data_IF_721077460809
#
_entry.id   IF_721077460809
#
_cell.length_a   1.000
_cell.length_b   1.000
_cell.length_c   1.000
_cell.angle_alpha   90.00
_cell.angle_beta   90.00
_cell.angle_gamma   90.00
#
_symmetry.space_group_name_H-M   'P 1'
#
loop_
_entity.id
_entity.type
_entity.pdbx_description
1 polymer ?
#
# COMPACT_ATOMS: atom_id res chain seq x y z
N UNK A 1 -5.11 8.47 14.78
CA UNK A 1 -6.24 8.79 14.43
C UNK A 1 -5.77 7.80 13.25
N UNK A 2 -5.32 6.61 13.41
CA UNK A 2 -5.34 5.10 12.87
C UNK A 2 -5.62 3.97 13.17
N UNK A 3 -6.93 4.11 13.41
CA UNK A 3 -7.82 2.69 13.97
C UNK A 3 -9.09 2.74 13.78
N UNK A 4 -10.04 3.97 13.47
CA UNK A 4 -10.97 4.76 12.68
C UNK A 4 -11.27 4.09 11.51
N UNK A 5 -10.58 3.68 10.74
CA UNK A 5 -11.02 3.47 9.41
C UNK A 5 -10.66 1.73 8.91
N UNK A 6 -9.91 0.78 10.03
CA UNK A 6 -10.11 -0.31 9.94
C UNK A 6 -12.07 -1.21 10.36
N UNK A 7 -12.57 -0.38 11.09
CA UNK A 7 -13.46 -0.49 11.17
C UNK A 7 -14.87 -0.45 10.21
N UNK A 8 -14.37 -0.31 8.70
CA UNK A 8 -14.88 -0.19 7.51
C UNK A 8 -14.72 -1.87 6.70
N UNK A 9 -13.65 -2.04 6.97
CA UNK A 9 -13.07 -3.50 6.01
C UNK A 9 -12.92 -4.48 6.61
N UNK A 10 -14.13 -5.26 6.62
CA UNK A 10 -13.83 -6.60 7.34
C UNK A 10 -12.63 -7.67 7.00
N UNK A 11 -12.48 -7.38 5.25
CA UNK A 11 -11.64 -7.93 5.03
C UNK A 11 -9.82 -7.76 5.27
N UNK A 12 -9.36 -8.49 5.74
CA UNK A 12 -7.55 -8.28 5.99
C UNK A 12 -7.02 -7.58 4.86
N UNK A 13 -6.39 -6.14 5.02
CA UNK A 13 -6.05 -5.42 4.11
C UNK A 13 -4.54 -6.57 3.73
N UNK A 14 -4.48 -6.63 2.44
CA UNK A 14 -2.78 -7.44 2.24
C UNK A 14 -1.94 -6.43 1.41
N UNK A 15 -0.56 -6.42 1.98
CA UNK A 15 0.18 -6.05 0.97
C UNK A 15 1.48 -7.07 0.69
N UNK A 16 1.32 -7.04 -0.88
CA UNK A 16 2.58 -8.00 -1.34
C UNK A 16 3.45 -6.95 -1.92
N UNK A 17 4.66 -7.15 -1.52
CA UNK A 17 5.78 -6.80 -2.75
C UNK A 17 6.06 -8.04 -3.51
N UNK A 18 5.67 -7.43 -4.79
CA UNK A 18 6.09 -8.11 -6.56
C UNK A 18 6.90 -8.19 -7.08
N UNK A 19 7.60 -6.96 -7.23
CA UNK A 19 9.40 -6.72 -7.14
C UNK A 19 10.04 -6.09 -6.14
N UNK A 20 11.37 -6.49 -5.78
CA UNK A 20 12.49 -5.46 -5.39
C UNK A 20 13.42 -5.82 -6.10
N UNK A 21 14.17 -4.76 -6.31
CA UNK A 21 15.47 -4.82 -7.51
C UNK A 21 16.43 -3.54 -6.68
N UNK A 22 17.31 -4.27 -6.79
CA UNK A 22 18.68 -3.12 -6.41
C UNK A 22 19.44 -2.91 -7.92
N UNK A 23 18.81 -1.31 -8.21
CA UNK A 23 19.89 -1.07 -9.18
C UNK A 23 20.89 -0.85 -9.64
N UNK A 24 21.28 0.66 -8.10
CA UNK A 24 22.64 0.62 -7.69
C UNK A 24 22.76 0.35 -6.20
N UNK A 25 24.08 1.26 -5.91
CA UNK A 25 24.14 1.40 -4.16
C UNK A 25 23.46 2.26 -3.65
N UNK A 26 22.66 3.23 -4.58
CA UNK A 26 21.76 4.20 -4.06
C UNK A 26 20.57 4.18 -4.18
N UNK A 27 20.22 3.35 -5.68
CA UNK A 27 19.45 3.01 -5.94
C UNK A 27 18.37 2.21 -6.17
N UNK A 28 16.98 1.81 -5.04
CA UNK A 28 16.14 0.44 -5.05
C UNK A 28 15.14 1.06 -5.49
N UNK A 29 14.51 -0.13 -6.20
CA UNK A 29 13.21 -0.10 -7.12
C UNK A 29 12.74 -1.34 -6.14
N UNK A 30 11.42 -0.61 -6.24
CA UNK A 30 10.52 -1.59 -5.61
C UNK A 30 9.06 -1.64 -6.12
N UNK A 31 7.99 -2.45 -6.11
CA UNK A 31 6.59 -2.35 -6.57
C UNK A 31 5.44 -3.80 -5.71
N UNK A 32 4.34 -2.51 -5.36
CA UNK A 32 4.05 -3.48 -4.49
C UNK A 32 2.30 -3.06 -4.63
N UNK A 33 1.52 -4.06 -4.38
CA UNK A 33 0.46 -4.35 -4.58
C UNK A 33 -0.23 -3.98 -3.03
N UNK A 34 -1.46 -3.38 -3.39
CA UNK A 34 -2.23 -3.18 -1.34
C UNK A 34 -3.74 -3.55 -2.24
N UNK A 35 -4.41 -4.29 -1.22
CA UNK A 35 -5.96 -4.92 -1.88
C UNK A 35 -6.22 -5.95 -1.11
N UNK A 36 -8.02 -5.67 -0.71
CA UNK A 36 -8.53 -4.66 -1.35
C UNK A 36 -8.65 -2.94 -0.68
N UNK A 37 -8.95 -2.70 -1.59
CA UNK A 37 -9.04 -1.42 -0.86
C UNK A 37 -10.68 -0.60 -1.43
N UNK A 38 -11.32 0.36 -0.91
CA UNK A 38 -12.91 1.01 -0.87
C UNK A 38 -12.19 1.82 -1.80
N UNK A 39 -13.20 2.33 -2.20
CA UNK A 39 -13.49 3.35 -3.75
C UNK A 39 -12.94 4.90 -3.08
N UNK A 40 -12.19 4.94 -3.85
CA UNK A 40 -11.38 6.22 -3.61
C UNK A 40 -10.18 6.58 -1.82
N UNK A 41 -10.03 5.29 -1.87
CA UNK A 41 -9.05 4.99 -0.38
C UNK A 41 -7.53 4.62 -1.06
N UNK A 42 -7.41 4.18 -2.59
CA UNK A 42 -6.33 4.33 -3.17
C UNK A 42 -5.78 5.86 -3.53
N UNK A 43 -6.61 6.69 -3.57
CA UNK A 43 -6.29 8.21 -4.05
C UNK A 43 -5.42 8.92 -2.41
N UNK A 44 -6.20 8.31 -1.67
CA UNK A 44 -5.96 9.36 -0.55
C UNK A 44 -4.64 8.74 0.24
N UNK A 45 -4.34 7.32 0.14
CA UNK A 45 -2.73 6.44 0.43
C UNK A 45 -1.83 7.07 -0.47
N UNK A 46 -1.92 7.47 -1.83
CA UNK A 46 -1.42 7.63 -2.66
C UNK A 46 -0.80 9.32 -2.41
N UNK A 47 -1.47 10.09 -2.16
CA UNK A 47 -1.40 11.43 -1.45
C UNK A 47 -0.40 11.40 0.13
N UNK A 48 -0.89 10.58 1.05
CA UNK A 48 -0.42 10.40 2.14
C UNK A 48 0.68 9.78 2.33
N UNK A 49 1.54 9.07 1.22
CA UNK A 49 3.10 8.35 1.25
C UNK A 49 3.88 9.31 0.52
#
# INVERSE_FOLDING_TARGET
>A
MVREEITGSTQTLEWKCVESRVDSKRLYYGRFILSPLRKGQADTVGIAL
#
